data_IF_600781418885
#
_entry.id   IF_600781418885
#
_cell.length_a   1.000
_cell.length_b   1.000
_cell.length_c   1.000
_cell.angle_alpha   90.00
_cell.angle_beta   90.00
_cell.angle_gamma   90.00
#
_symmetry.space_group_name_H-M   'P 1'
#
loop_
_entity.id
_entity.type
_entity.pdbx_description
1 polymer ?
#
# COMPACT_ATOMS: atom_id res chain seq x y z
N UNK A 1 15.73 18.65 -4.27
CA UNK A 1 15.47 18.06 -3.60
C UNK A 1 15.04 17.24 -3.94
N UNK A 2 14.85 16.38 -3.47
CA UNK A 2 14.27 16.06 -3.05
C UNK A 2 13.28 15.39 -3.40
N UNK A 3 13.62 14.92 -3.63
CA UNK A 3 12.68 13.92 -3.69
C UNK A 3 12.12 13.40 -2.88
N UNK A 4 11.52 13.16 -2.10
CA UNK A 4 10.86 12.63 -0.96
C UNK A 4 9.77 12.06 -1.50
N UNK A 5 9.76 12.47 -2.87
CA UNK A 5 8.03 11.74 -4.09
C UNK A 5 8.42 10.24 -4.48
N UNK A 6 9.43 9.73 -3.37
CA UNK A 6 9.77 8.45 -4.65
C UNK A 6 9.20 7.22 -2.90
N UNK A 7 8.50 7.27 -2.49
CA UNK A 7 7.80 6.61 -1.34
C UNK A 7 6.15 7.26 -0.99
N UNK A 8 5.73 5.73 -0.99
CA UNK A 8 4.12 6.07 -0.36
C UNK A 8 3.71 4.99 0.41
N UNK A 9 3.28 5.39 1.65
CA UNK A 9 2.70 4.42 3.00
C UNK A 9 2.07 3.47 2.44
N UNK A 10 1.69 2.26 2.70
CA UNK A 10 0.71 1.48 2.47
C UNK A 10 -0.83 1.52 2.89
N UNK A 11 -1.05 2.16 3.79
CA UNK A 11 -2.32 2.47 3.85
C UNK A 11 -2.70 3.71 2.83
N UNK A 12 -1.91 4.62 2.49
CA UNK A 12 -2.13 5.78 1.63
C UNK A 12 -2.66 5.41 0.43
N UNK A 13 -1.60 4.05 0.05
CA UNK A 13 -1.69 3.58 -1.47
C UNK A 13 -2.89 2.92 -1.44
N UNK A 14 -3.08 2.39 0.05
CA UNK A 14 -4.72 1.08 -0.30
C UNK A 14 -5.71 2.53 -0.07
N UNK A 15 -5.62 3.36 0.16
CA UNK A 15 -6.64 4.60 0.11
C UNK A 15 -6.93 4.92 -1.93
N UNK A 16 -5.63 5.19 -2.28
CA UNK A 16 -5.10 5.69 -3.41
C UNK A 16 -6.16 4.38 -4.17
N UNK A 17 -5.81 3.43 -3.97
CA UNK A 17 -6.22 2.39 -5.35
C UNK A 17 -7.88 2.22 -4.93
N UNK A 18 -8.37 3.07 -3.92
CA UNK A 18 -10.05 2.32 -4.08
C UNK A 18 -10.26 1.23 -2.95
N UNK A 19 -9.70 0.75 -2.13
CA UNK A 19 -10.03 -0.32 -1.90
C UNK A 19 -10.57 0.27 -0.43
N UNK A 20 -9.24 0.77 0.46
CA UNK A 20 -10.07 1.57 1.56
C UNK A 20 -10.40 3.01 1.42
N UNK A 21 -11.93 3.49 1.70
CA UNK A 21 -12.06 4.90 1.97
C UNK A 21 -11.64 5.67 2.74
N UNK A 22 -11.12 5.16 4.02
CA UNK A 22 -10.69 5.83 4.73
C UNK A 22 -9.06 5.23 5.12
N UNK A 23 -8.04 5.90 5.74
CA UNK A 23 -6.75 5.43 6.87
C UNK A 23 -7.37 4.60 7.25
N UNK A 24 -8.45 4.58 8.37
CA UNK A 24 -8.71 3.98 9.36
C UNK A 24 -9.05 2.24 9.03
N UNK A 25 -9.84 2.36 7.78
CA UNK A 25 -10.36 1.22 7.05
C UNK A 25 -9.19 0.86 6.57
N UNK A 26 -8.25 0.91 6.15
CA UNK A 26 -6.91 0.55 5.45
C UNK A 26 -6.07 0.13 6.52
N UNK A 27 -5.90 0.57 8.50
CA UNK A 27 -5.38 0.21 8.62
C UNK A 27 -5.99 -1.03 9.44
N UNK A 28 -7.32 -1.01 9.39
CA UNK A 28 -7.60 -2.54 10.25
C UNK A 28 -7.46 -3.43 8.66
N UNK A 29 -7.41 -3.20 7.55
CA UNK A 29 -7.03 -4.72 6.73
C UNK A 29 -5.96 -4.93 6.75
N UNK A 30 -4.73 -3.94 7.30
CA UNK A 30 -3.31 -4.07 7.44
C UNK A 30 -3.05 -5.30 8.64
N UNK A 31 -3.53 -4.16 9.68
CA UNK A 31 -3.33 -5.18 10.60
C UNK A 31 -3.81 -6.44 10.81
N UNK A 32 -5.15 -6.65 10.34
CA UNK A 32 -5.71 -8.10 10.03
C UNK A 32 -4.91 -8.93 9.77
N UNK A 33 -3.80 -8.44 8.64
CA UNK A 33 -2.71 -9.56 8.03
C UNK A 33 -3.28 -10.28 6.69
N UNK A 34 -4.25 -9.33 6.11
CA UNK A 34 -4.54 -9.44 5.04
C UNK A 34 -3.96 -8.91 3.46
N UNK A 35 -3.56 -8.22 4.02
CA UNK A 35 -2.63 -7.25 2.98
C UNK A 35 -1.05 -8.16 2.63
N UNK A 36 -0.50 -8.30 1.32
CA UNK A 36 0.62 -8.79 1.05
C UNK A 36 1.24 -7.67 0.19
N UNK A 37 2.74 -7.58 1.05
CA UNK A 37 4.01 -6.37 0.11
C UNK A 37 4.62 -7.67 -0.39
N UNK A 38 4.72 -7.34 -1.92
CA UNK A 38 5.87 -8.69 -2.43
C UNK A 38 5.86 -10.09 -2.28
N UNK A 39 4.01 -10.72 -1.87
CA UNK A 39 3.78 -11.75 -1.33
C UNK A 39 4.21 -11.87 0.04
N UNK A 40 4.60 -11.11 0.96
CA UNK A 40 4.82 -11.46 2.66
C UNK A 40 3.65 -10.31 3.21
N UNK A 41 3.19 -11.01 4.13
CA UNK A 41 2.04 -10.41 4.92
C UNK A 41 2.81 -9.05 5.55
N UNK A 42 2.38 -7.82 5.88
CA UNK A 42 2.19 -6.59 5.83
C UNK A 42 1.50 -5.97 6.87
N UNK A 43 1.92 -6.31 8.41
CA UNK A 43 0.89 -5.64 9.37
C UNK A 43 1.27 -4.35 9.47
N UNK A 44 2.12 -3.32 8.77
CA UNK A 44 2.46 -1.97 9.90
C UNK A 44 1.92 -0.81 8.54
N UNK A 45 0.85 -0.38 8.76
CA UNK A 45 0.39 0.59 7.85
C UNK A 45 1.63 1.63 7.66
N UNK A 46 2.30 1.71 8.02
CA UNK A 46 3.20 3.29 7.26
C UNK A 46 4.51 2.46 6.47
N UNK A 47 4.37 0.98 6.23
CA UNK A 47 5.56 0.63 5.69
C UNK A 47 5.42 1.46 4.37
N UNK A 48 6.62 2.32 3.78
CA UNK A 48 6.75 2.90 2.75
C UNK A 48 6.82 1.87 1.52
N UNK A 49 6.55 2.23 0.91
CA UNK A 49 6.34 1.43 -0.48
C UNK A 49 6.82 2.59 -2.14
N UNK A 50 7.82 1.44 -2.84
CA UNK A 50 8.29 1.99 -4.39
C UNK A 50 7.93 1.52 -5.06
N UNK A 51 7.96 2.06 -6.49
CA UNK A 51 7.67 1.51 -7.69
C UNK A 51 8.24 0.74 -8.29
N UNK A 52 7.30 0.03 -8.37
CA UNK A 52 7.34 -1.65 -8.40
C UNK A 52 7.78 -2.63 -7.21
N UNK A 53 6.77 -2.19 -6.06
CA UNK A 53 6.75 -3.35 -5.06
C UNK A 53 5.71 -3.37 -5.58
N UNK A 54 4.83 -4.98 -4.88
CA UNK A 54 3.13 -5.22 -5.39
C UNK A 54 2.23 -5.58 -4.19
N UNK A 55 1.09 -5.09 -4.09
CA UNK A 55 0.27 -4.99 -2.99
C UNK A 55 -0.63 -6.07 -3.18
N UNK A 56 -0.95 -7.04 -2.84
CA UNK A 56 -2.02 -8.33 -2.88
C UNK A 56 -3.25 -7.86 -1.56
N UNK A 57 -4.71 -8.08 -1.80
CA UNK A 57 -5.14 -7.83 -1.31
C UNK A 57 -6.27 -8.64 -1.86
N UNK A 58 -7.06 -9.54 -1.06
CA UNK A 58 -8.21 -10.25 -1.88
C UNK A 58 -7.89 -11.09 -3.37
N UNK A 59 -6.90 -11.74 -3.46
CA UNK A 59 -6.89 -11.77 -4.62
C UNK A 59 -6.84 -10.60 -6.01
N UNK A 60 -6.20 -9.87 -5.55
CA UNK A 60 -5.60 -8.44 -6.53
C UNK A 60 -4.56 -7.98 -6.02
N UNK A 61 -3.99 -7.77 -6.93
CA UNK A 61 -2.46 -7.39 -7.23
C UNK A 61 -2.58 -6.15 -7.52
N UNK A 62 -1.63 -5.43 -7.05
CA UNK A 62 -1.65 -3.84 -7.64
C UNK A 62 -0.42 -3.84 -7.37
N UNK A 63 0.16 -2.97 -8.97
CA UNK A 63 1.69 -2.21 -8.46
C UNK A 63 1.69 -1.10 -8.53
N UNK A 64 2.15 -0.70 -7.49
CA UNK A 64 3.07 0.52 -6.82
C UNK A 64 3.82 0.99 -8.57
N UNK A 65 3.46 2.92 -9.10
CA UNK A 65 3.90 3.04 -9.24
C UNK A 65 3.56 5.00 -9.42
N UNK A 66 4.95 5.15 -8.51
CA UNK A 66 4.89 6.54 -7.72
C UNK A 66 4.69 7.63 -9.48
N UNK A 67 5.24 7.05 -10.09
CA UNK A 67 5.11 8.46 -11.73
C UNK A 67 3.97 8.34 -12.38
N UNK A 68 2.74 7.83 -11.91
CA UNK A 68 1.06 7.84 -12.37
C UNK A 68 0.73 7.83 -11.05
N UNK A 69 1.16 8.21 -9.65
CA UNK A 69 0.36 8.40 -8.74
C UNK A 69 -0.52 9.91 -8.40
#
# INVERSE_FOLDING_TARGET
METSASTIKLDQFLKFVGIAPTGGQAKLLIQAGDVKVNNTVETRRGRKLVSGDKVTLGGQTFEVDLENL
#
